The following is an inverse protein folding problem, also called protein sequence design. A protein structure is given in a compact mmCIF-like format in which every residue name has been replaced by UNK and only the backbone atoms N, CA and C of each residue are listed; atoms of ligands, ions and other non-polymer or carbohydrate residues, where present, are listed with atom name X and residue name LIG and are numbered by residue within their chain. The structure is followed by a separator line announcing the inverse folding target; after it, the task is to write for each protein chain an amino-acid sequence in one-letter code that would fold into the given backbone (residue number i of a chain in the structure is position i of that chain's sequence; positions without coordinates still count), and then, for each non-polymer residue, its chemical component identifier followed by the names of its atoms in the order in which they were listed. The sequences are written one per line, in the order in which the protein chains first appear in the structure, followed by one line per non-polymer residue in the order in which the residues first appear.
data_IF_704894783153
#
_entry.id   IF_704894783153
#
_cell.length_a   1.000
_cell.length_b   1.000
_cell.length_c   1.000
_cell.angle_alpha   90.00
_cell.angle_beta   90.00
_cell.angle_gamma   90.00
#
_symmetry.space_group_name_H-M   'P 1'
#
loop_
_entity.id
_entity.type
_entity.pdbx_description
1 polymer ?
#
# COMPACT_ATOMS: atom_id res chain seq x y z
N UNK A 1 17.88 -29.77 20.41
CA UNK A 1 18.11 -28.57 19.91
C UNK A 1 16.95 -27.65 20.17
N UNK A 2 17.15 -26.73 20.75
CA UNK A 2 15.67 -25.43 20.86
C UNK A 2 15.65 -25.06 19.50
N UNK A 3 14.46 -25.32 19.16
CA UNK A 3 14.04 -24.69 17.57
C UNK A 3 13.79 -23.40 17.94
N UNK A 4 15.11 -22.56 17.11
CA UNK A 4 15.09 -21.10 17.10
C UNK A 4 13.58 -20.52 16.65
N UNK A 5 12.51 -20.21 17.39
CA UNK A 5 11.59 -19.25 16.22
C UNK A 5 12.19 -18.44 15.73
N UNK A 6 11.48 -17.99 14.25
CA UNK A 6 11.95 -16.96 13.23
C UNK A 6 11.31 -15.38 14.38
N UNK A 7 12.11 -14.52 14.45
CA UNK A 7 11.82 -13.20 14.91
C UNK A 7 12.04 -11.90 13.42
N UNK A 8 10.83 -11.59 13.96
CA UNK A 8 10.45 -10.69 12.45
C UNK A 8 10.19 -9.37 12.67
N UNK A 9 10.84 -8.23 12.51
CA UNK A 9 10.28 -6.43 13.06
C UNK A 9 9.27 -6.29 12.09
N UNK A 10 7.78 -5.61 12.61
CA UNK A 10 6.99 -4.92 11.48
C UNK A 10 6.76 -3.32 12.17
N UNK A 11 6.92 -2.35 11.25
CA UNK A 11 6.67 -1.44 11.47
C UNK A 11 5.86 -0.80 11.01
N UNK A 12 4.69 0.34 11.44
CA UNK A 12 3.59 0.48 11.18
C UNK A 12 2.80 -0.83 11.66
N UNK A 13 2.81 -1.43 12.66
CA UNK A 13 2.30 -2.54 13.32
C UNK A 13 1.02 -2.27 13.42
N UNK A 14 0.27 -0.86 14.37
CA UNK A 14 -0.30 -0.37 14.57
C UNK A 14 -1.78 0.14 13.77
N UNK A 15 -1.21 0.00 12.21
CA UNK A 15 -1.82 0.96 11.05
C UNK A 15 -3.02 0.14 10.48
N UNK A 16 -3.67 -0.01 9.49
CA UNK A 16 -4.63 -0.71 9.13
C UNK A 16 -4.17 -1.82 8.38
N UNK A 17 -3.14 -2.09 7.90
CA UNK A 17 -2.56 -3.21 6.97
C UNK A 17 -1.59 -3.70 8.21
N UNK A 18 -0.61 -3.40 9.10
CA UNK A 18 -0.52 -3.79 10.23
C UNK A 18 -0.58 -4.31 11.16
N UNK A 19 -1.48 -4.14 11.49
CA UNK A 19 -2.44 -5.17 12.53
C UNK A 19 -2.89 -6.62 12.03
N UNK A 20 -3.13 -6.52 10.51
CA UNK A 20 -3.45 -7.81 9.78
C UNK A 20 -2.16 -8.60 9.34
N UNK A 21 -1.39 -7.50 8.96
CA UNK A 21 -0.08 -8.74 9.02
C UNK A 21 0.75 -9.02 10.03
N UNK A 22 0.30 -8.48 11.34
CA UNK A 22 0.69 -8.96 12.93
C UNK A 22 0.07 -10.14 12.86
N UNK A 23 -1.11 -10.18 12.93
CA UNK A 23 -2.43 -11.32 12.94
C UNK A 23 -1.73 -12.39 12.45
N UNK A 24 -1.46 -12.06 11.17
CA UNK A 24 -1.02 -13.75 10.27
C UNK A 24 -0.10 -13.79 10.46
N UNK A 25 0.92 -13.36 10.88
CA UNK A 25 2.13 -13.73 11.04
C UNK A 25 2.54 -14.55 12.56
N UNK A 26 1.89 -14.00 13.86
CA UNK A 26 1.93 -15.03 15.11
C UNK A 26 0.67 -15.89 15.18
N UNK A 27 -0.40 -15.71 13.87
CA UNK A 27 -1.00 -17.08 13.53
C UNK A 27 0.09 -18.30 13.18
N UNK A 28 0.81 -18.20 12.60
CA UNK A 28 1.80 -19.17 12.07
C UNK A 28 3.05 -19.29 13.09
N UNK A 29 3.02 -18.78 14.29
CA UNK A 29 3.95 -18.94 15.44
C UNK A 29 5.02 -18.10 15.29
N UNK A 30 4.84 -16.92 15.15
CA UNK A 30 6.57 -16.55 14.42
C UNK A 30 5.92 -15.51 15.49
N UNK A 31 7.69 -14.90 15.61
CA UNK A 31 7.93 -13.98 16.82
C UNK A 31 7.91 -12.97 16.53
N UNK A 32 6.76 -11.67 16.95
CA UNK A 32 6.56 -10.72 16.23
C UNK A 32 6.91 -9.35 17.05
N UNK A 33 8.45 -8.52 16.88
CA UNK A 33 8.23 -7.31 17.19
C UNK A 33 7.82 -6.79 16.50
N UNK A 34 7.03 -5.09 17.58
CA UNK A 34 6.60 -4.18 16.88
C UNK A 34 7.11 -3.02 17.38
N UNK A 35 7.87 -2.02 16.26
CA UNK A 35 7.83 -0.78 16.62
C UNK A 35 7.19 0.86 16.87
N UNK A 36 6.53 0.98 17.59
CA UNK A 36 5.60 1.28 17.64
C UNK A 36 6.11 3.04 18.60
N UNK A 37 5.66 4.06 17.99
CA UNK A 37 5.47 5.26 18.71
C UNK A 37 4.40 5.34 20.14
N UNK A 38 5.03 6.01 21.18
CA UNK A 38 3.98 6.36 22.39
C UNK A 38 2.64 6.63 21.92
N UNK A 39 2.28 7.09 21.05
CA UNK A 39 1.18 7.83 20.95
C UNK A 39 -0.35 6.62 19.90
N UNK A 40 0.29 5.18 19.86
CA UNK A 40 0.40 4.67 19.06
C UNK A 40 -1.15 3.77 19.95
N UNK A 41 -2.14 3.35 19.41
CA UNK A 41 -3.18 2.38 20.15
C UNK A 41 -2.36 0.94 20.09
N UNK A 42 -1.63 0.40 20.98
CA UNK A 42 -1.46 -0.67 21.17
C UNK A 42 -2.10 -2.09 21.64
N UNK A 43 -3.10 -1.46 22.64
CA UNK A 43 -3.89 -2.45 23.32
C UNK A 43 -5.09 -2.79 22.15
N UNK A 44 -5.28 -1.90 21.15
CA UNK A 44 -6.42 -2.55 20.03
C UNK A 44 -5.34 -3.14 19.38
N UNK A 45 -3.83 -3.47 18.94
CA UNK A 45 -2.97 -4.25 18.01
C UNK A 45 -3.47 -5.47 18.95
N UNK A 46 -3.13 -5.21 20.55
CA UNK A 46 -2.62 -6.80 20.75
C UNK A 46 -4.67 -7.81 20.77
N UNK A 47 -5.22 -6.99 20.96
CA UNK A 47 -6.98 -7.27 20.57
C UNK A 47 -7.03 -8.04 19.47
N UNK A 48 -6.81 -7.35 18.24
CA UNK A 48 -6.76 -7.82 17.19
C UNK A 48 -6.07 -8.61 16.85
N UNK A 49 -5.12 -8.90 17.51
CA UNK A 49 -3.98 -10.33 17.20
C UNK A 49 -4.80 -11.32 17.81
N UNK A 50 -5.38 -11.62 19.06
CA UNK A 50 -5.82 -12.36 19.79
C UNK A 50 -4.75 -12.43 20.80
N UNK A 51 -6.27 -12.87 22.30
CA UNK A 51 -5.40 -12.43 23.45
C UNK A 51 -4.50 -13.84 23.67
N UNK A 52 -4.19 -14.93 22.82
CA UNK A 52 -3.85 -16.40 22.63
C UNK A 52 -2.50 -16.03 22.60
N UNK A 53 -2.46 -15.15 21.00
CA UNK A 53 -1.20 -15.11 20.55
C UNK A 53 -0.42 -13.80 20.96
N UNK A 54 -0.57 -13.11 22.00
CA UNK A 54 0.05 -12.03 22.75
C UNK A 54 1.30 -12.49 22.99
N UNK A 55 1.69 -13.34 23.58
CA UNK A 55 3.39 -13.88 24.22
C UNK A 55 4.16 -13.89 23.04
N UNK A 56 3.56 -14.17 21.37
CA UNK A 56 4.55 -14.04 20.71
C UNK A 56 4.62 -12.82 20.07
N UNK A 57 4.22 -11.33 20.87
CA UNK A 57 4.22 -9.91 20.27
C UNK A 57 5.22 -9.17 21.31
N UNK A 58 6.40 -8.83 20.99
CA UNK A 58 7.18 -8.05 21.54
C UNK A 58 6.97 -6.34 21.04
N UNK A 59 6.29 -5.39 21.68
CA UNK A 59 6.30 -4.01 21.72
C UNK A 59 7.40 -3.21 22.15
N UNK A 60 7.91 -2.94 21.45
CA UNK A 60 9.09 -1.88 21.55
C UNK A 60 8.75 -0.27 21.07
N UNK A 61 8.55 0.36 21.99
CA UNK A 61 8.54 2.04 22.53
C UNK A 61 9.46 3.02 21.97
N UNK A 62 8.73 2.96 20.62
CA UNK A 62 10.10 4.49 19.47
C UNK A 62 9.76 4.84 18.20
N UNK A 63 10.43 5.36 17.77
CA UNK A 63 10.06 6.02 16.71
C UNK A 63 11.49 5.54 15.53
N UNK A 64 10.88 5.97 14.11
CA UNK A 64 12.11 5.41 13.28
C UNK A 64 13.14 6.49 13.50
N UNK A 65 12.93 7.58 13.79
CA UNK A 65 13.73 8.39 14.01
C UNK A 65 15.07 7.90 15.09
N UNK A 66 14.39 7.52 16.01
CA UNK A 66 15.20 6.93 17.31
C UNK A 66 16.28 5.65 16.56
N UNK A 67 17.49 6.24 16.34
CA UNK A 67 18.10 5.55 15.95
C UNK A 67 18.48 4.07 17.35
N UNK A 68 18.54 4.11 18.88
CA UNK A 68 18.51 3.32 19.88
C UNK A 68 17.17 2.41 19.42
N UNK A 69 16.09 2.58 19.71
CA UNK A 69 14.79 1.57 19.32
C UNK A 69 15.03 0.78 18.23
N UNK A 70 15.41 1.69 17.15
CA UNK A 70 15.59 1.11 15.79
C UNK A 70 16.50 -0.47 15.79
N UNK A 71 17.92 -0.06 16.33
CA UNK A 71 18.63 -1.14 16.77
C UNK A 71 18.00 -2.23 18.10
N UNK A 72 17.80 -1.51 18.69
CA UNK A 72 16.96 -3.00 19.71
C UNK A 72 16.00 -3.57 19.23
N UNK A 73 15.29 -2.56 18.23
CA UNK A 73 13.90 -3.62 17.77
C UNK A 73 14.74 -4.75 16.40
N UNK A 74 15.83 -3.98 16.06
CA UNK A 74 16.68 -5.53 14.79
C UNK A 74 16.98 -6.66 15.70
N UNK A 75 17.80 -6.29 16.69
CA UNK A 75 17.95 -7.79 17.28
C UNK A 75 17.73 -9.15 17.25
N UNK A 76 18.50 -9.66 16.36
CA UNK A 76 17.87 -11.51 16.35
C UNK A 76 17.14 -11.56 15.29
N UNK A 77 16.78 -9.94 14.63
CA UNK A 77 15.74 -10.59 13.37
C UNK A 77 16.08 -11.07 12.29
N UNK A 78 15.28 -11.49 11.37
CA UNK A 78 15.39 -12.71 10.58
C UNK A 78 15.13 -11.78 9.44
N UNK A 79 13.63 -11.03 9.62
CA UNK A 79 13.07 -10.04 8.43
C UNK A 79 12.22 -8.80 9.21
N UNK A 80 12.49 -7.74 8.51
CA UNK A 80 11.88 -6.65 8.78
C UNK A 80 10.60 -6.34 7.70
N UNK A 81 9.44 -5.94 8.35
CA UNK A 81 8.08 -5.95 7.47
C UNK A 81 7.83 -4.53 7.57
N UNK A 82 8.87 -3.21 6.62
CA UNK A 82 8.39 -2.06 6.68
C UNK A 82 7.09 -1.32 6.12
N UNK A 83 5.94 -1.62 6.93
CA UNK A 83 4.67 -1.01 6.23
C UNK A 83 4.69 0.36 6.78
N UNK A 84 5.36 1.13 7.46
CA UNK A 84 5.16 2.73 8.03
C UNK A 84 5.18 3.01 7.20
N UNK A 85 4.03 5.11 6.95
CA UNK A 85 4.05 5.52 5.61
C UNK A 85 2.91 6.67 6.10
N UNK A 86 3.21 7.93 5.98
CA UNK A 86 2.42 9.04 5.93
C UNK A 86 1.71 8.83 4.84
N UNK A 87 0.20 8.45 5.00
CA UNK A 87 -0.61 8.83 4.14
C UNK A 87 -1.86 9.88 4.04
N UNK A 88 -1.51 11.02 5.40
CA UNK A 88 -2.80 12.42 5.36
C UNK A 88 -1.90 13.75 5.67
N UNK A 89 -2.22 14.47 5.38
CA UNK A 89 -1.97 16.05 6.01
C UNK A 89 -0.71 16.43 4.73
N UNK A 90 0.12 17.68 4.95
CA UNK A 90 0.77 18.56 4.57
C UNK A 90 1.59 17.21 3.92
N UNK A 91 2.04 17.58 2.98
CA UNK A 91 3.29 17.19 1.47
C UNK A 91 4.47 17.27 2.59
N UNK A 92 5.05 18.20 3.09
CA UNK A 92 6.18 18.15 4.12
C UNK A 92 5.85 16.72 4.62
N UNK A 93 4.98 16.29 6.07
CA UNK A 93 4.47 15.67 7.09
C UNK A 93 4.52 14.50 6.30
N UNK A 94 3.76 14.06 5.23
CA UNK A 94 4.20 13.31 4.19
C UNK A 94 5.54 12.20 4.13
N UNK A 95 6.53 13.00 3.65
CA UNK A 95 7.65 13.07 3.42
C UNK A 95 8.57 12.67 5.24
N UNK A 96 8.34 13.10 5.78
CA UNK A 96 8.72 13.45 6.82
C UNK A 96 8.36 11.67 7.97
N UNK A 97 7.49 11.36 7.58
CA UNK A 97 6.66 10.53 8.05
C UNK A 97 7.13 8.73 6.75
N UNK A 98 7.52 9.31 6.13
CA UNK A 98 7.71 7.98 4.56
C UNK A 98 9.35 8.23 4.62
N UNK A 99 9.87 9.07 4.15
CA UNK A 99 10.82 9.21 3.47
C UNK A 99 12.38 9.01 4.33
N UNK A 100 12.51 9.89 5.05
CA UNK A 100 13.24 10.06 6.05
C UNK A 100 13.30 9.49 7.40
N UNK A 101 12.06 8.55 7.88
CA UNK A 101 12.41 7.47 8.62
C UNK A 101 12.81 5.97 7.80
N UNK A 102 12.51 6.00 6.58
CA UNK A 102 12.80 4.76 5.35
C UNK A 102 14.26 5.04 5.05
N UNK A 103 14.94 6.17 5.32
CA UNK A 103 16.46 6.28 5.20
C UNK A 103 17.10 6.11 6.22
N UNK A 104 16.72 5.94 7.37
CA UNK A 104 17.20 6.00 8.42
C UNK A 104 16.99 4.40 8.92
N UNK A 105 16.15 3.91 9.10
CA UNK A 105 15.80 2.20 8.61
C UNK A 105 16.53 1.74 8.44
N UNK A 106 16.94 2.27 6.70
CA UNK A 106 17.65 1.32 5.80
C UNK A 106 19.02 1.12 6.33
N UNK A 107 19.87 2.36 6.72
CA UNK A 107 20.97 2.01 7.05
C UNK A 107 21.23 1.61 8.14
N UNK A 108 20.44 1.66 9.21
CA UNK A 108 20.41 0.93 10.39
C UNK A 108 19.92 -1.32 10.23
N UNK A 109 19.25 -1.30 9.02
CA UNK A 109 18.81 -2.62 8.99
C UNK A 109 20.59 -3.37 8.18
N UNK A 110 21.12 -2.56 7.55
CA UNK A 110 22.51 -3.24 6.53
C UNK A 110 23.64 -3.11 7.35
N UNK A 111 23.60 -2.00 9.01
CA UNK A 111 24.70 -2.64 9.60
C UNK A 111 24.30 -3.65 10.84
N UNK A 112 23.34 -3.89 11.22
CA UNK A 112 23.05 -4.75 11.58
C UNK A 112 22.35 -6.01 10.86
N UNK A 113 22.88 -6.72 9.63
CA UNK A 113 23.04 -7.27 8.79
C UNK A 113 22.10 -8.12 8.29
N UNK A 114 20.66 -7.54 8.30
CA UNK A 114 19.22 -8.34 8.59
C UNK A 114 18.98 -9.19 7.26
N UNK A 115 18.67 -10.63 7.31
CA UNK A 115 18.76 -11.30 6.10
C UNK A 115 18.00 -10.92 5.03
N UNK A 116 16.33 -10.08 5.68
CA UNK A 116 15.39 -9.58 4.76
C UNK A 116 14.57 -8.57 4.81
N UNK A 117 14.70 -7.52 4.02
CA UNK A 117 13.19 -6.83 4.35
C UNK A 117 12.55 -6.39 3.21
N UNK A 118 11.35 -6.42 3.91
CA UNK A 118 10.07 -5.98 2.80
C UNK A 118 9.41 -4.65 2.91
N UNK A 119 9.76 -3.80 2.17
CA UNK A 119 8.99 -2.95 2.01
C UNK A 119 7.72 -3.21 0.92
N UNK A 120 6.61 -2.41 1.93
CA UNK A 120 5.28 -2.04 1.32
C UNK A 120 5.31 -0.47 0.50
N UNK A 121 5.17 -0.19 -1.02
CA UNK A 121 5.05 0.27 -1.64
C UNK A 121 3.86 0.26 -1.56
N UNK A 122 3.06 0.64 -3.07
CA UNK A 122 2.17 1.02 -4.04
C UNK A 122 2.03 0.90 -5.36
N UNK A 123 1.35 0.25 -5.81
CA UNK A 123 0.50 0.44 -7.11
C UNK A 123 1.01 1.78 -7.88
N UNK A 124 0.70 2.94 -7.31
CA UNK A 124 1.01 4.34 -7.99
C UNK A 124 1.75 4.68 -8.13
N UNK A 125 3.28 3.79 -7.49
CA UNK A 125 4.26 4.81 -8.48
C UNK A 125 5.01 4.16 -9.92
N UNK A 126 3.79 3.05 -10.17
CA UNK A 126 4.14 3.30 -11.54
C UNK A 126 3.42 4.61 -12.79
N UNK A 127 4.40 4.87 -13.34
CA UNK A 127 4.03 5.61 -14.59
C UNK A 127 2.82 5.54 -15.93
N UNK A 128 1.95 5.27 -15.41
CA UNK A 128 0.53 4.42 -15.83
C UNK A 128 0.18 5.39 -16.87
N UNK A 129 0.49 6.67 -17.13
CA UNK A 129 0.58 7.50 -17.97
C UNK A 129 0.91 7.42 -19.37
N UNK A 130 1.94 6.39 -19.69
CA UNK A 130 2.98 6.09 -20.59
C UNK A 130 2.34 4.82 -21.28
N UNK A 131 1.51 4.20 -20.75
CA UNK A 131 0.98 3.09 -21.16
C UNK A 131 -0.75 3.29 -22.10
N UNK A 132 -0.91 2.48 -23.46
CA UNK A 132 -1.76 2.28 -23.91
C UNK A 132 -3.05 2.44 -23.22
N UNK A 133 -4.31 2.61 -23.76
CA UNK A 133 -5.55 2.50 -23.09
C UNK A 133 -5.68 1.02 -22.93
N UNK A 134 -6.15 0.39 -22.19
CA UNK A 134 -6.46 -0.93 -22.01
C UNK A 134 -4.98 -1.95 -21.80
N UNK A 135 -4.17 -0.94 -21.86
CA UNK A 135 -3.01 -1.74 -21.53
C UNK A 135 -3.11 -2.31 -20.10
N UNK A 136 -1.31 -3.43 -20.42
CA UNK A 136 -1.35 -4.45 -18.95
C UNK A 136 -0.49 -3.41 -17.93
N UNK A 137 -0.43 -3.18 -16.69
CA UNK A 137 0.46 -2.78 -15.28
C UNK A 137 0.78 -3.94 -15.03
N UNK A 138 1.81 -4.26 -15.03
CA UNK A 138 2.74 -5.16 -14.47
C UNK A 138 4.15 -5.02 -14.05
N UNK A 139 4.68 -5.44 -14.00
CA UNK A 139 6.26 -5.26 -12.86
C UNK A 139 7.08 -4.76 -14.03
N UNK A 140 7.46 -5.00 -15.48
CA UNK A 140 8.25 -4.13 -16.58
C UNK A 140 7.45 -3.18 -16.61
N UNK A 141 6.51 -2.36 -16.24
CA UNK A 141 6.01 -1.03 -16.31
C UNK A 141 7.07 -0.14 -15.35
N UNK A 142 7.55 0.94 -15.94
CA UNK A 142 8.52 1.99 -15.58
C UNK A 142 8.05 2.67 -14.03
N UNK A 143 8.83 3.03 -13.28
CA UNK A 143 8.37 4.06 -12.14
C UNK A 143 7.91 5.16 -12.56
N UNK A 144 7.32 5.78 -12.21
CA UNK A 144 6.62 7.31 -12.72
C UNK A 144 8.05 8.24 -12.63
N UNK A 145 8.36 8.50 -14.15
CA UNK A 145 9.27 9.30 -14.02
C UNK A 145 9.63 10.84 -13.77
N UNK A 146 8.00 11.05 -13.48
CA UNK A 146 7.91 13.06 -13.04
C UNK A 146 6.96 12.24 -11.88
N UNK A 147 7.51 11.88 -10.39
CA UNK A 147 6.62 11.75 -9.77
C UNK A 147 5.73 13.04 -8.71
N UNK A 148 6.64 14.12 -9.06
CA UNK A 148 6.34 15.03 -8.19
C UNK A 148 5.36 16.19 -8.63
N UNK A 149 4.85 15.59 -9.90
CA UNK A 149 3.62 15.80 -10.88
C UNK A 149 2.29 15.03 -10.51
N UNK A 150 2.92 14.19 -9.48
CA UNK A 150 1.78 13.31 -8.85
C UNK A 150 1.53 13.98 -7.44
N UNK A 151 0.52 13.29 -6.45
CA UNK A 151 0.05 13.66 -5.28
C UNK A 151 0.92 13.24 -4.50
N UNK A 152 1.04 13.56 -3.61
CA UNK A 152 2.19 14.05 -2.09
C UNK A 152 2.82 12.28 -1.63
N UNK A 153 1.47 11.78 -1.97
CA UNK A 153 1.79 10.41 -1.63
C UNK A 153 2.85 9.13 -2.32
N UNK A 154 1.98 9.45 -3.06
CA UNK A 154 2.84 8.82 -4.57
C UNK A 154 4.11 9.33 -4.63
N UNK A 155 4.28 10.60 -4.69
CA UNK A 155 5.73 11.25 -4.82
C UNK A 155 6.64 10.66 -3.71
N UNK A 156 6.07 10.12 -2.41
CA UNK A 156 7.00 9.69 -1.37
C UNK A 156 7.61 8.17 -1.71
N UNK A 157 6.22 7.40 -1.87
CA UNK A 157 6.04 5.99 -1.74
C UNK A 157 7.40 5.47 -3.42
N UNK A 158 7.47 6.29 -4.49
CA UNK A 158 8.43 6.72 -5.29
C UNK A 158 9.97 6.86 -4.89
N UNK A 159 10.17 8.09 -4.16
CA UNK A 159 11.26 7.88 -3.10
C UNK A 159 11.89 7.66 -2.39
N UNK A 160 10.32 6.36 -2.02
CA UNK A 160 10.80 5.57 -0.66
C UNK A 160 11.57 4.17 -1.54
N UNK A 161 11.17 3.84 -2.62
CA UNK A 161 11.39 2.77 -3.17
C UNK A 161 12.89 3.18 -4.11
N UNK A 162 12.90 4.19 -4.37
CA UNK A 162 14.37 4.91 -4.81
C UNK A 162 15.45 4.28 -3.82
N UNK A 163 15.20 4.98 -2.80
CA UNK A 163 16.27 4.89 -1.26
C UNK A 163 16.26 3.11 -1.41
N UNK A 164 15.88 2.01 -1.23
CA UNK A 164 15.93 0.67 -1.02
C UNK A 164 16.24 0.38 -1.96
N UNK A 165 16.31 0.47 -3.86
CA UNK A 165 16.67 -0.02 -4.79
C UNK A 165 18.31 0.53 -5.08
N UNK A 166 18.23 1.66 -4.97
CA UNK A 166 19.63 2.48 -4.43
C UNK A 166 20.72 1.21 -3.48
N UNK A 167 20.36 1.42 -2.27
CA UNK A 167 20.64 0.45 -1.38
C UNK A 167 21.14 -0.83 -2.08
N UNK A 168 20.20 -1.72 -2.51
CA UNK A 168 20.19 -3.28 -3.50
C UNK A 168 21.19 -2.86 -4.17
N UNK A 169 21.27 -2.11 -5.10
CA UNK A 169 22.45 -1.98 -5.90
C UNK A 169 23.55 -1.59 -5.85
N UNK A 170 24.08 -0.59 -4.69
CA UNK A 170 24.80 -0.62 -4.51
C UNK A 170 25.32 -1.46 -3.34
N UNK A 171 24.77 -1.73 -2.56
CA UNK A 171 25.50 -2.79 -1.47
C UNK A 171 24.94 -3.94 -0.89
N UNK A 172 24.13 -4.40 -2.25
CA UNK A 172 23.61 -5.88 -1.92
C UNK A 172 22.18 -5.92 -0.63
N UNK A 173 21.79 -5.09 -0.38
CA UNK A 173 20.42 -4.51 0.55
C UNK A 173 19.32 -5.36 0.06
N UNK A 174 18.76 -6.71 0.83
CA UNK A 174 18.05 -7.52 0.65
C UNK A 174 16.93 -7.43 0.80
N UNK A 175 16.75 -6.25 -0.20
CA UNK A 175 15.13 -5.91 -0.18
C UNK A 175 14.51 -6.84 -1.46
N UNK A 176 12.77 -7.10 -0.98
CA UNK A 176 11.62 -7.13 -1.46
C UNK A 176 10.57 -6.54 -1.30
N UNK A 177 10.24 -5.79 -2.73
CA UNK A 177 9.61 -5.11 -3.03
C UNK A 177 7.77 -5.07 -2.87
N UNK A 178 7.05 -4.71 -2.32
CA UNK A 178 5.13 -5.28 -2.59
C UNK A 178 4.68 -3.91 -3.02
N UNK A 179 3.46 -4.10 -3.98
CA UNK A 179 3.44 -2.87 -4.81
C UNK A 179 1.95 -3.17 -4.59
N UNK A 180 1.61 -2.96 -3.21
CA UNK A 180 -0.46 -3.22 -3.39
C UNK A 180 -1.26 -2.50 -4.31
N UNK A 181 -2.34 -3.02 -4.53
CA UNK A 181 -3.23 -1.77 -5.54
C UNK A 181 -4.04 -1.22 -4.61
N UNK A 182 -5.26 -0.95 -4.35
CA UNK A 182 -6.36 -0.11 -3.47
C UNK A 182 -6.44 -0.92 -2.55
N UNK A 183 -5.90 -0.94 -1.27
CA UNK A 183 -6.30 -1.53 -0.12
C UNK A 183 -7.39 -1.21 0.45
N UNK A 184 -8.21 -2.09 0.57
CA UNK A 184 -10.10 -2.04 1.16
C UNK A 184 -10.35 -3.08 2.07
N UNK A 185 -11.16 -2.66 2.44
CA UNK A 185 -11.75 -4.07 4.10
C UNK A 185 -12.42 -3.20 5.02
N UNK A 186 -12.50 -4.04 6.42
CA UNK A 186 -13.53 -3.87 6.82
C UNK A 186 -12.33 -2.62 7.98
N UNK A 187 -13.42 -1.34 8.27
CA UNK A 187 -13.05 -0.25 8.88
C UNK A 187 -12.29 0.58 7.69
N UNK A 188 -12.17 0.54 6.48
CA UNK A 188 -11.41 1.04 5.06
C UNK A 188 -12.49 0.89 4.11
N UNK A 189 -13.42 1.22 4.06
CA UNK A 189 -14.17 0.90 2.76
C UNK A 189 -14.15 0.84 1.53
N UNK A 190 -14.62 0.21 0.11
CA UNK A 190 -13.46 0.24 -0.97
C UNK A 190 -14.65 1.56 -1.91
N UNK A 191 -15.33 2.49 -1.72
CA UNK A 191 -15.47 3.63 -1.80
C UNK A 191 -13.78 4.80 -1.98
N UNK A 192 -13.24 4.40 -2.89
CA UNK A 192 -11.97 5.21 -3.40
C UNK A 192 -11.82 6.09 -4.30
N UNK A 193 -11.20 7.29 -4.54
CA UNK A 193 -11.30 7.76 -5.31
C UNK A 193 -10.69 7.72 -6.69
N UNK A 194 -10.09 6.42 -6.88
CA UNK A 194 -10.27 5.66 -7.86
C UNK A 194 -11.42 5.22 -8.56
N UNK A 195 -12.71 5.07 -7.67
CA UNK A 195 -13.77 4.80 -8.10
C UNK A 195 -14.25 6.01 -9.32
N UNK A 196 -13.99 7.41 -8.50
CA UNK A 196 -14.93 8.62 -9.42
C UNK A 196 -14.44 9.64 -8.57
N UNK A 197 -14.70 10.89 -8.83
CA UNK A 197 -14.88 12.22 -8.11
C UNK A 197 -16.01 11.79 -6.91
N UNK A 198 -16.09 12.29 -5.97
CA UNK A 198 -16.96 12.90 -4.95
C UNK A 198 -17.05 14.08 -5.17
N UNK A 199 -18.50 15.10 -5.71
CA UNK A 199 -18.59 15.78 -5.68
C UNK A 199 -19.85 16.33 -5.01
N UNK A 200 -20.25 16.61 -3.61
CA UNK A 200 -21.18 16.56 -2.84
C UNK A 200 -21.64 14.95 -2.01
N UNK A 201 -22.61 14.79 -2.25
CA UNK A 201 -23.27 13.46 -2.26
C UNK A 201 -23.28 12.75 -3.43
N UNK A 202 -22.53 13.03 -4.55
CA UNK A 202 -22.72 12.15 -5.85
C UNK A 202 -21.20 12.16 -6.18
N UNK A 203 -21.25 10.31 -6.64
CA UNK A 203 -20.14 9.65 -7.18
C UNK A 203 -19.98 10.26 -8.23
N UNK A 204 -18.86 10.95 -9.42
CA UNK A 204 -18.84 10.68 -10.47
C UNK A 204 -18.21 9.82 -11.12
N UNK A 205 -18.63 8.87 -11.87
CA UNK A 205 -17.78 7.96 -12.20
C UNK A 205 -16.90 7.79 -13.93
N UNK A 206 -16.17 7.67 -14.08
CA UNK A 206 -15.29 8.03 -15.43
C UNK A 206 -14.92 7.01 -15.84
N UNK A 207 -16.21 6.30 -17.22
CA UNK A 207 -16.22 5.38 -17.75
C UNK A 207 -16.29 4.57 -16.80
N UNK A 208 -16.15 3.00 -17.06
CA UNK A 208 -16.54 1.68 -16.49
C UNK A 208 -15.21 0.69 -16.77
N UNK A 209 -14.34 0.94 -15.32
CA UNK A 209 -12.77 0.85 -15.12
C UNK A 209 -12.68 -0.08 -14.30
N UNK A 210 -11.90 -1.39 -14.35
CA UNK A 210 -11.11 -2.13 -13.59
C UNK A 210 -10.77 -1.68 -12.61
N UNK A 211 -10.79 -1.95 -11.26
CA UNK A 211 -10.37 -1.20 -10.38
C UNK A 211 -9.20 -2.43 -9.86
N UNK A 212 -8.15 -1.49 -9.39
CA UNK A 212 -6.93 -2.26 -9.01
C UNK A 212 -7.04 -2.32 -7.09
N UNK A 213 -7.65 -3.66 -6.96
CA UNK A 213 -7.80 -3.88 -5.73
C UNK A 213 -7.15 -5.19 -4.77
N UNK A 214 -6.97 -4.52 -3.34
CA UNK A 214 -6.48 -5.73 -2.88
C UNK A 214 -7.20 -5.69 -1.42
N UNK A 215 -8.05 -6.51 -1.35
CA UNK A 215 -8.23 -6.61 0.41
C UNK A 215 -7.23 -7.08 1.44
N UNK A 216 -7.22 -6.49 2.15
CA UNK A 216 -6.76 -6.16 3.66
C UNK A 216 -6.07 -7.58 3.80
N UNK A 217 -6.69 -8.68 3.99
CA UNK A 217 -6.35 -10.03 4.73
C UNK A 217 -5.47 -10.38 3.67
N UNK A 218 -5.91 -10.58 2.18
CA UNK A 218 -4.44 -11.16 1.28
C UNK A 218 -3.75 -10.06 1.23
N UNK A 219 -3.37 -9.10 1.39
CA UNK A 219 -2.59 -8.35 1.41
C UNK A 219 -1.38 -8.79 2.02
N UNK A 220 -1.88 -8.47 3.32
CA UNK A 220 -1.05 -8.80 4.53
C UNK A 220 -0.63 -10.57 4.23
N UNK A 221 -1.51 -11.54 3.71
CA UNK A 221 -0.31 -12.68 3.73
C UNK A 221 0.48 -12.52 2.21
N UNK A 222 0.10 -11.38 0.94
CA UNK A 222 1.28 -11.50 0.37
C UNK A 222 2.42 -11.08 0.70
N UNK A 223 2.36 -9.82 1.78
CA UNK A 223 3.19 -9.65 2.63
C UNK A 223 4.10 -10.35 3.27
N UNK A 224 3.65 -11.05 4.28
CA UNK A 224 4.18 -12.09 5.18
C UNK A 224 5.27 -13.16 4.20
N UNK A 225 4.69 -13.73 2.68
CA UNK A 225 5.02 -14.68 2.19
C UNK A 225 6.39 -13.79 1.23
N UNK A 226 6.58 -12.94 0.73
CA UNK A 226 7.36 -12.06 0.66
C UNK A 226 8.66 -11.89 1.72
N UNK A 227 8.44 -11.79 2.86
CA UNK A 227 10.01 -12.04 3.90
C UNK A 227 10.23 -13.68 4.04
N UNK A 228 9.02 -14.65 3.73
CA UNK A 228 9.38 -16.29 4.42
C UNK A 228 9.72 -17.05 3.42
N UNK A 229 9.27 -16.45 1.41
CA UNK A 229 9.90 -17.02 0.49
C UNK A 229 11.30 -17.01 0.34
N UNK A 230 11.63 -18.28 -0.08
CA UNK A 230 13.56 -17.95 -0.57
C UNK A 230 13.11 -17.45 -2.11
N UNK A 231 14.70 -16.90 -2.54
CA UNK A 231 15.10 -16.50 -4.21
C UNK A 231 14.22 -15.51 -4.75
N UNK A 232 13.69 -14.67 -3.64
CA UNK A 232 12.57 -13.29 -4.10
C UNK A 232 13.67 -12.00 -3.61
N UNK A 233 14.39 -12.01 -3.05
CA UNK A 233 15.17 -10.70 -2.50
C UNK A 233 15.64 -9.91 -4.37
N UNK A 234 15.63 -8.85 -4.11
CA UNK A 234 15.65 -8.11 -5.59
C UNK A 234 14.52 -7.90 -6.46
N UNK A 235 13.47 -8.29 -6.04
CA UNK A 235 12.12 -8.24 -6.50
C UNK A 235 11.10 -7.31 -6.13
N UNK A 236 10.62 -6.74 -7.29
CA UNK A 236 9.03 -6.08 -6.99
C UNK A 236 8.44 -6.97 -7.34
N UNK A 237 6.92 -7.29 -6.57
CA UNK A 237 5.31 -7.95 -6.95
C UNK A 237 4.11 -7.07 -6.80
N UNK A 238 3.95 -7.19 -7.69
CA UNK A 238 2.24 -6.52 -7.71
C UNK A 238 1.25 -7.19 -6.89
N UNK A 239 0.75 -7.21 -6.45
CA UNK A 239 0.02 -7.63 -5.32
C UNK A 239 -1.73 -7.15 -5.44
N UNK A 240 -2.63 -8.24 -6.02
CA UNK A 240 -3.68 -7.59 -6.19
C UNK A 240 -4.60 -8.97 -6.10
N UNK A 241 -6.06 -8.57 -5.96
CA UNK A 241 -7.16 -9.84 -6.10
C UNK A 241 -7.09 -10.51 -7.22
N UNK A 242 -7.88 -11.68 -7.15
CA UNK A 242 -8.61 -12.08 -8.60
C UNK A 242 -10.13 -10.71 -8.70
N UNK A 243 -10.32 -11.59 -10.02
CA UNK A 243 -11.72 -11.22 -9.91
C UNK A 243 -12.21 -9.45 -9.87
N UNK A 244 -11.32 -8.73 -10.30
CA UNK A 244 -11.18 -7.27 -10.19
C UNK A 244 -12.60 -6.63 -10.43
N UNK A 245 -13.26 -5.74 -9.74
CA UNK A 245 -14.27 -4.85 -10.09
C UNK A 245 -14.24 -4.30 -10.76
N UNK A 246 -15.11 -3.49 -11.81
CA UNK A 246 -15.61 -2.64 -11.89
C UNK A 246 -15.78 -1.54 -11.34
N UNK A 247 -16.02 -0.22 -11.05
CA UNK A 247 -15.72 1.02 -10.98
C UNK A 247 -17.60 0.92 -10.80
N UNK A 248 -18.54 0.24 -11.61
CA UNK A 248 -19.93 -0.41 -11.65
C UNK A 248 -20.35 -1.43 -10.72
N UNK A 249 -19.46 -2.23 -10.61
CA UNK A 249 -19.91 -3.44 -9.49
C UNK A 249 -19.32 -2.87 -8.33
N UNK A 250 -18.38 -2.15 -7.71
CA UNK A 250 -18.41 -2.08 -6.60
C UNK A 250 -19.71 -1.04 -5.98
N UNK A 251 -19.92 0.14 -6.94
CA UNK A 251 -21.12 1.12 -6.18
C UNK A 251 -22.13 0.00 -5.99
N UNK A 252 -22.62 -1.10 -7.30
CA UNK A 252 -24.17 -2.24 -6.94
C UNK A 252 -23.77 -2.33 -6.05
N UNK A 253 -22.61 -3.04 -5.23
CA UNK A 253 -22.40 -3.91 -4.12
C UNK A 253 -22.60 -3.18 -2.88
N UNK A 254 -22.29 -1.71 -2.87
CA UNK A 254 -22.91 -0.66 -2.03
C UNK A 254 -23.96 -0.69 -1.78
N UNK A 255 -25.07 -0.56 -2.86
CA UNK A 255 -26.48 -0.68 -3.29
C UNK A 255 -27.09 -1.73 -2.67
N UNK A 256 -26.51 -2.91 -2.98
CA UNK A 256 -26.97 -4.35 -2.54
C UNK A 256 -27.20 -4.53 -1.01
N UNK A 257 -26.26 -4.01 -0.70
CA UNK A 257 -25.63 -3.64 0.79
C UNK A 257 -26.44 -2.73 1.57
N UNK A 258 -27.53 -2.21 0.68
CA UNK A 258 -28.31 -1.30 1.79
C UNK A 258 -27.67 0.14 1.90
N UNK A 259 -26.39 0.33 1.48
CA UNK A 259 -25.65 1.63 1.71
C UNK A 259 -26.42 2.52 0.48
N UNK A 260 -27.14 3.88 0.69
CA UNK A 260 -26.93 4.51 -0.63
C UNK A 260 -26.39 5.41 -1.10
N UNK A 261 -25.82 5.08 -2.18
CA UNK A 261 -24.83 5.83 -3.12
C UNK A 261 -25.51 6.42 -4.31
N UNK A 262 -25.33 7.74 -4.23
CA UNK A 262 -25.51 8.30 -5.24
C UNK A 262 -24.53 8.37 -6.59
N UNK A 263 -24.82 8.21 -8.06
CA UNK A 263 -23.48 7.94 -9.03
C UNK A 263 -24.29 8.27 -10.59
N UNK A 264 -23.71 9.11 -10.88
CA UNK A 264 -23.68 9.25 -12.31
C UNK A 264 -22.06 9.04 -13.11
N UNK A 265 -22.45 8.81 -14.29
CA UNK A 265 -21.67 8.00 -15.47
C UNK A 265 -21.16 9.35 -16.02
N UNK A 266 -20.42 9.55 -16.18
CA UNK A 266 -19.45 10.29 -16.78
C UNK A 266 -18.39 9.38 -18.17
N UNK A 267 -18.51 10.10 -19.34
CA UNK A 267 -18.08 9.06 -20.41
C UNK A 267 -16.16 9.67 -20.57
N UNK A 268 -15.62 8.37 -20.46
CA UNK A 268 -14.09 8.41 -20.46
C UNK A 268 -13.55 9.46 -20.92
N UNK A 269 -13.63 9.69 -22.22
CA UNK A 269 -12.72 11.08 -22.98
C UNK A 269 -13.03 12.27 -22.23
N UNK A 270 -13.91 13.02 -21.69
CA UNK A 270 -14.09 13.92 -20.76
C UNK A 270 -13.25 14.18 -19.58
N UNK A 271 -12.90 13.08 -19.09
CA UNK A 271 -11.35 13.69 -18.82
C UNK A 271 -10.31 14.31 -18.64
N UNK A 272 -9.64 14.28 -19.78
CA UNK A 272 -8.84 15.04 -20.56
C UNK A 272 -9.33 16.47 -20.77
N UNK A 273 -10.19 16.90 -21.18
CA UNK A 273 -10.73 18.36 -21.02
C UNK A 273 -10.94 19.28 -19.81
N UNK A 274 -11.65 18.00 -19.06
CA UNK A 274 -11.78 18.42 -17.50
C UNK A 274 -10.87 18.97 -16.87
N UNK A 275 -9.40 17.98 -16.54
CA UNK A 275 -8.54 18.07 -16.39
C UNK A 275 -7.86 19.55 -16.51
N UNK A 276 -7.80 19.59 -17.77
CA UNK A 276 -7.15 20.85 -19.04
C UNK A 276 -7.84 21.93 -18.32
N UNK A 277 -9.39 22.28 -18.46
CA UNK A 277 -10.27 23.25 -17.89
C UNK A 277 -9.70 23.94 -16.57
N UNK A 278 -9.84 22.45 -15.43
CA UNK A 278 -9.36 22.81 -14.23
C UNK A 278 -7.86 23.40 -14.21
N UNK A 279 -6.75 22.71 -14.66
CA UNK A 279 -5.61 23.51 -15.22
C UNK A 279 -4.90 24.39 -15.43
N UNK A 280 -5.96 24.97 -16.23
CA UNK A 280 -6.43 26.13 -17.06
C UNK A 280 -6.91 27.42 -15.50
N UNK A 281 -8.12 27.22 -15.31
CA UNK A 281 -8.59 27.56 -13.82
C UNK A 281 -7.51 27.99 -12.81
N UNK A 282 -6.81 26.82 -12.92
CA UNK A 282 -5.97 26.79 -11.44
C UNK A 282 -4.82 28.05 -12.06
N UNK A 283 -4.24 28.24 -12.76
CA UNK A 283 -3.10 29.14 -13.26
C UNK A 283 -4.22 30.71 -13.09
N UNK A 284 -5.01 30.63 -14.00
CA UNK A 284 -5.73 31.97 -14.22
C UNK A 284 -6.16 32.35 -12.56
N UNK A 285 -6.38 31.82 -11.45
CA UNK A 285 -6.78 31.75 -9.79
C UNK A 285 -5.59 32.26 -9.53
N UNK A 286 -4.21 32.05 -10.18
CA UNK A 286 -3.15 32.22 -9.49
C UNK A 286 -2.56 30.96 -7.94
N UNK A 287 -3.42 29.74 -8.45
CA UNK A 287 -2.94 29.49 -7.64
C UNK A 287 -3.63 29.05 -6.17
N UNK A 288 -5.04 29.61 -6.06
CA UNK A 288 -6.09 29.40 -4.83
C UNK A 288 -6.15 28.43 -4.83
N UNK A 289 -6.84 27.69 -6.02
CA UNK A 289 -7.33 26.10 -5.54
C UNK A 289 -5.82 24.97 -5.89
N UNK A 290 -6.09 24.44 -5.38
CA UNK A 290 -4.87 22.85 -5.17
C UNK A 290 -4.66 22.63 -6.59
N UNK A 291 -4.04 22.15 -7.05
CA UNK A 291 -3.45 21.38 -8.47
C UNK A 291 -4.23 19.76 -8.10
N UNK A 292 -5.17 19.75 -8.30
CA UNK A 292 -5.13 18.07 -7.87
C UNK A 292 -5.80 17.48 -8.97
N UNK A 293 -6.67 18.22 -9.97
CA UNK A 293 -7.09 17.39 -11.00
C UNK A 293 -6.31 18.05 -12.41
N UNK A 294 -4.41 17.37 -12.73
CA UNK A 294 -4.20 17.56 -13.65
C UNK A 294 -4.64 16.34 -14.79
N UNK A 295 -3.96 16.70 -15.99
CA UNK A 295 -3.88 15.82 -17.32
C UNK A 295 -3.18 14.87 -16.45
N UNK A 296 -1.82 14.90 -16.36
CA UNK A 296 -1.22 13.82 -15.79
C UNK A 296 -1.49 12.98 -14.61
N UNK A 297 -1.84 13.41 -14.00
CA UNK A 297 -2.95 12.79 -12.26
C UNK A 297 -3.59 11.65 -13.04
N UNK A 298 -4.74 12.83 -13.84
CA UNK A 298 -5.79 12.01 -14.01
C UNK A 298 -6.00 10.86 -15.05
N UNK A 299 -4.52 10.96 -16.13
CA UNK A 299 -4.71 9.64 -16.83
C UNK A 299 -3.49 8.65 -16.08
N UNK A 300 -2.75 8.47 -14.94
CA UNK A 300 -2.57 7.93 -14.31
C UNK A 300 -3.60 7.01 -13.15
N UNK A 301 -3.94 8.13 -12.79
CA UNK A 301 -5.12 7.60 -11.98
C UNK A 301 -6.62 6.91 -12.44
N UNK A 302 -7.15 7.27 -13.79
CA UNK A 302 -8.29 7.04 -14.15
C UNK A 302 -7.99 6.43 -15.81
N UNK A 303 -7.02 5.96 -16.02
CA UNK A 303 -6.91 5.07 -17.36
C UNK A 303 -7.34 3.90 -17.19
N UNK A 304 -8.39 3.14 -18.09
CA UNK A 304 -8.82 2.04 -17.94
C UNK A 304 -7.61 1.03 -18.67
N UNK A 305 -6.39 0.01 -17.29
CA UNK A 305 -6.13 -0.64 -16.99
C UNK A 305 -6.33 -2.48 -17.29
N UNK A 306 -5.13 -3.23 -17.37
CA UNK A 306 -5.15 -4.28 -16.91
C UNK A 306 -4.35 -4.68 -15.54
N UNK A 307 -4.37 -5.26 -14.87
CA UNK A 307 -3.60 -5.41 -13.75
C UNK A 307 -3.15 -6.85 -13.38
N UNK A 308 -3.00 -7.82 -13.64
CA UNK A 308 -2.21 -9.25 -13.59
C UNK A 308 -1.03 -9.09 -12.09
N UNK A 309 -2.04 -10.42 -11.27
CA UNK A 309 -0.90 -11.09 -10.24
C UNK A 309 -0.23 -11.80 -10.51
N UNK A 310 -0.02 -12.51 -11.66
CA UNK A 310 1.03 -14.03 -11.87
C UNK A 310 2.19 -13.76 -10.86
N UNK A 311 2.68 -12.78 -11.26
CA UNK A 311 4.20 -12.99 -10.64
C UNK A 311 3.87 -13.19 -9.23
N UNK A 312 3.35 -12.73 -8.40
CA UNK A 312 3.47 -12.81 -7.03
C UNK A 312 2.65 -14.20 -6.34
N UNK A 313 1.49 -14.61 -7.47
CA UNK A 313 0.98 -16.18 -7.42
C UNK A 313 2.09 -17.11 -7.68
N UNK A 314 2.90 -16.43 -8.49
CA UNK A 314 3.64 -17.67 -8.89
C UNK A 314 5.00 -17.56 -7.85
N UNK A 315 5.83 -16.65 -7.77
CA UNK A 315 6.82 -16.21 -6.71
C UNK A 315 6.91 -16.63 -5.77
N UNK A 316 5.44 -15.84 -5.08
CA UNK A 316 5.47 -15.77 -3.48
C UNK A 316 4.85 -16.63 -3.08
N UNK A 317 4.40 -17.72 -4.00
CA UNK A 317 3.21 -19.16 -3.57
C UNK A 317 2.09 -18.86 -3.37
N UNK A 318 1.66 -17.59 -3.60
CA UNK A 318 0.57 -16.56 -2.69
C UNK A 318 -0.46 -16.37 -3.48
N UNK A 319 -2.03 -16.86 -3.43
CA UNK A 319 -3.21 -17.08 -3.71
C UNK A 319 -4.36 -15.42 -2.88
N UNK A 320 -5.36 -15.28 -3.57
CA UNK A 320 -5.89 -14.54 -2.56
C UNK A 320 -7.04 -15.33 -2.01
N UNK A 321 -6.91 -15.31 -0.49
CA UNK A 321 -7.39 -16.39 0.21
C UNK A 321 -9.17 -16.29 0.27
N UNK A 322 -9.72 -14.69 0.34
CA UNK A 322 -10.54 -13.89 0.34
C UNK A 322 -11.09 -13.97 -1.09
N UNK A 323 -12.48 -14.63 -1.68
CA UNK A 323 -12.89 -14.14 -2.69
C UNK A 323 -13.38 -12.45 -2.74
N UNK A 324 -13.04 -11.30 -4.12
CA UNK A 324 -13.17 -10.60 -4.52
C UNK A 324 -14.86 -10.15 -3.64
N UNK A 325 -15.91 -11.08 -3.87
CA UNK A 325 -17.72 -10.91 -3.44
C UNK A 325 -18.08 -10.79 -1.90
N UNK A 326 -16.93 -11.70 -1.39
CA UNK A 326 -16.86 -11.54 0.00
C UNK A 326 -16.55 -10.33 0.97
N UNK A 327 -14.70 -10.06 -0.15
CA UNK A 327 -13.85 -8.95 0.85
C UNK A 327 -15.25 -7.62 0.61
N UNK A 328 -15.57 -7.91 -0.63
CA UNK A 328 -16.24 -6.68 -0.84
C UNK A 328 -17.52 -6.01 0.52
N UNK A 329 -18.38 -7.45 0.89
CA UNK A 329 -19.22 -7.93 2.05
C UNK A 329 -19.00 -7.00 3.07
N UNK A 330 -17.39 -7.79 3.82
CA UNK A 330 -16.74 -7.49 4.84
C UNK A 330 -16.68 -6.14 4.98
N UNK A 331 -15.85 -5.30 3.63
CA UNK A 331 -15.50 -3.77 3.66
C UNK A 331 -16.93 -2.86 4.04
N UNK A 332 -17.90 -3.54 3.40
CA UNK A 332 -19.23 -2.57 3.28
C UNK A 332 -19.82 -2.76 4.50
N UNK A 333 -20.19 -4.17 5.07
CA UNK A 333 -20.86 -4.50 6.64
C UNK A 333 -20.14 -4.35 7.69
N UNK A 334 -19.38 -4.23 7.47
CA UNK A 334 -17.85 -4.48 8.96
C UNK A 334 -17.44 -2.97 9.07
#
# INVERSE_FOLDING_TARGET
MKVRLMKVLVTGATGFLGKRLVRSLVKDGLCVRCLVRGTSDVESLLQFAGKENAHLIEVIPGDLMDETAVQQSLQGCDVVYHCAAGMNGAAATIFLNTVVPTRKLVQVVQQAKTPRFVLVSSLGVYGAGVLPKQGTLDETCPVDPKPQLRDSYTFSKVVQEEIVWEAHRQQGFPVVVIRPGVIFGPGRGALSARVGLKVGPLQLRFGNRIMPYTFVDNCADAIKQAGLVPDVVGQAFNVLDDDLPSCKQVIQAYRHHGKKVRSAWVPQWTVKPMSRLYESYHRWSKGQLPNVITTYRSEAFWKPLHFPNSKAKQNLHWQPAVPMTEALRRAIME
#
